data_IF_225660354669
#
_entry.id   IF_225660354669
#
_cell.length_a   1.000
_cell.length_b   1.000
_cell.length_c   1.000
_cell.angle_alpha   90.00
_cell.angle_beta   90.00
_cell.angle_gamma   90.00
#
_symmetry.space_group_name_H-M   'P 1'
#
loop_
_entity.id
_entity.type
_entity.pdbx_description
1 polymer ?
#
# COMPACT_ATOMS: atom_id res chain seq x y z
N UNK A 1 2.20 0.65 -24.31
CA UNK A 1 2.29 1.37 -23.12
C UNK A 1 1.88 0.11 -22.09
N UNK A 2 0.54 -0.25 -21.96
CA UNK A 2 0.10 -1.53 -20.89
C UNK A 2 1.09 -2.26 -20.66
N UNK A 3 1.28 -2.96 -22.33
CA UNK A 3 2.73 -3.99 -22.32
C UNK A 3 3.90 -3.70 -21.63
N UNK A 4 4.30 -2.53 -22.00
CA UNK A 4 5.75 -2.21 -21.55
C UNK A 4 5.35 -1.77 -19.93
N UNK A 5 4.91 -1.17 -19.25
CA UNK A 5 4.61 -1.35 -18.01
C UNK A 5 4.30 -2.74 -17.19
N UNK A 6 3.72 -3.44 -17.44
CA UNK A 6 3.32 -4.66 -17.44
C UNK A 6 4.61 -5.71 -17.46
N UNK A 7 5.46 -5.68 -18.75
CA UNK A 7 6.52 -6.00 -18.66
C UNK A 7 7.65 -5.60 -17.31
N UNK A 8 7.45 -4.22 -17.41
CA UNK A 8 8.56 -3.28 -16.34
C UNK A 8 8.29 -3.76 -14.84
N UNK A 9 6.84 -4.35 -14.06
CA UNK A 9 6.06 -4.66 -13.14
C UNK A 9 6.68 -6.17 -13.53
N UNK A 10 6.52 -6.86 -13.99
CA UNK A 10 6.61 -8.64 -13.67
C UNK A 10 8.09 -8.83 -13.51
N UNK A 11 9.50 -7.76 -14.01
CA UNK A 11 10.58 -7.81 -14.00
C UNK A 11 10.94 -6.89 -12.52
N UNK A 12 10.18 -6.53 -11.81
CA UNK A 12 10.46 -6.08 -10.53
C UNK A 12 10.69 -7.03 -9.56
N UNK A 13 11.61 -7.34 -8.28
CA UNK A 13 11.69 -7.86 -7.30
C UNK A 13 10.47 -8.30 -6.58
N UNK A 14 10.22 -9.58 -6.42
CA UNK A 14 9.06 -9.46 -5.21
C UNK A 14 9.16 -8.92 -4.21
N UNK A 15 9.98 -8.44 -3.31
CA UNK A 15 9.92 -8.31 -2.10
C UNK A 15 9.63 -6.54 -2.19
N UNK A 16 9.77 -6.34 -3.45
CA UNK A 16 9.49 -4.61 -3.94
C UNK A 16 8.12 -4.48 -4.30
N UNK A 17 7.40 -5.21 -4.64
CA UNK A 17 5.90 -5.64 -4.58
C UNK A 17 5.18 -5.80 -3.87
N UNK A 18 5.94 -7.02 -2.97
CA UNK A 18 5.30 -6.77 -1.63
C UNK A 18 5.42 -6.16 0.01
N UNK A 19 5.72 -5.05 -0.80
CA UNK A 19 6.15 -4.37 0.52
C UNK A 19 5.10 -3.28 0.18
N UNK A 20 4.42 -2.68 1.55
CA UNK A 20 3.16 -1.64 1.28
C UNK A 20 4.02 -0.12 1.49
N UNK A 21 3.70 0.46 0.11
CA UNK A 21 4.27 2.14 0.56
C UNK A 21 3.42 2.99 1.15
N UNK A 22 3.61 4.23 0.22
CA UNK A 22 2.25 5.39 0.75
C UNK A 22 1.04 4.92 0.06
N UNK A 23 -0.07 5.73 0.16
CA UNK A 23 -1.40 5.56 -0.35
C UNK A 23 -1.02 5.64 -2.18
N UNK A 24 -0.62 6.68 -2.87
CA UNK A 24 -0.13 6.40 -4.20
C UNK A 24 0.27 5.55 -5.30
N UNK A 25 1.58 4.78 -4.81
CA UNK A 25 2.55 3.94 -4.84
C UNK A 25 2.01 2.52 -4.92
N UNK A 26 1.22 2.40 -3.68
CA UNK A 26 0.04 1.29 -3.63
C UNK A 26 -1.35 1.26 -4.62
N UNK A 27 -1.63 2.33 -4.60
CA UNK A 27 -3.09 2.51 -5.80
C UNK A 27 -1.72 2.34 -7.01
N UNK A 28 -0.73 2.72 -7.66
CA UNK A 28 -0.39 2.27 -8.63
C UNK A 28 0.51 1.08 -9.00
N UNK A 29 0.29 0.68 -7.80
CA UNK A 29 1.11 -1.27 -7.99
C UNK A 29 -0.44 -2.02 -8.37
N UNK A 30 -1.49 -1.77 -7.35
CA UNK A 30 -2.95 -2.41 -7.83
C UNK A 30 -3.36 -2.11 -9.14
N UNK A 31 -3.22 -0.78 -9.64
CA UNK A 31 -3.26 -0.69 -11.06
C UNK A 31 -2.59 -1.28 -11.67
N UNK A 32 -1.31 -1.25 -11.65
CA UNK A 32 -0.44 -2.40 -12.48
C UNK A 32 -0.69 -3.58 -12.50
N UNK A 33 -0.87 -4.49 -11.65
CA UNK A 33 -1.39 -5.92 -10.98
C UNK A 33 -2.46 -5.64 -11.54
N UNK A 34 -3.33 -4.82 -12.28
CA UNK A 34 -4.72 -4.91 -12.79
C UNK A 34 -5.05 -4.64 -14.08
N UNK A 35 -3.82 -4.46 -14.92
CA UNK A 35 -4.09 -3.70 -15.75
C UNK A 35 -4.65 -4.40 -17.13
N UNK A 36 -5.77 -4.17 -17.89
CA UNK A 36 -6.30 -4.44 -19.24
C UNK A 36 -5.73 -3.68 -20.33
N UNK A 37 -6.41 -3.75 -21.63
CA UNK A 37 -5.93 -4.06 -22.38
C UNK A 37 -5.72 -2.36 -23.38
N UNK A 38 -6.97 -1.83 -22.64
CA UNK A 38 -7.63 -0.16 -22.67
C UNK A 38 -6.22 0.67 -22.16
N UNK A 39 -5.70 1.38 -22.92
CA UNK A 39 -4.54 2.49 -22.88
C UNK A 39 -5.24 3.67 -22.15
N UNK A 40 -6.50 3.83 -22.86
CA UNK A 40 -7.23 5.28 -22.38
C UNK A 40 -7.27 5.39 -20.93
N UNK A 41 -7.81 4.05 -20.77
CA UNK A 41 -8.40 3.95 -19.38
C UNK A 41 -7.65 4.17 -18.11
N UNK A 42 -6.41 3.48 -18.64
CA UNK A 42 -5.03 3.02 -18.21
C UNK A 42 -4.56 4.24 -17.24
N UNK A 43 -4.07 5.57 -18.77
CA UNK A 43 -4.29 6.62 -18.66
C UNK A 43 -4.65 7.97 -17.73
N UNK A 44 -5.76 8.01 -18.22
CA UNK A 44 -6.55 8.30 -17.12
C UNK A 44 -7.07 7.86 -15.64
N UNK A 45 -7.10 6.42 -15.63
CA UNK A 45 -6.33 6.12 -14.12
C UNK A 45 -5.02 6.24 -13.26
N UNK A 46 -4.09 6.37 -14.04
CA UNK A 46 -2.59 7.14 -13.71
C UNK A 46 -2.91 8.33 -13.29
N UNK A 47 -3.38 9.19 -14.37
CA UNK A 47 -3.48 10.55 -13.75
C UNK A 47 -4.24 11.00 -12.75
N UNK A 48 -4.83 10.35 -12.55
CA UNK A 48 -6.05 10.36 -11.33
C UNK A 48 -5.06 9.61 -9.90
N UNK A 49 -4.81 8.92 -9.81
CA UNK A 49 -3.42 8.68 -9.29
C UNK A 49 -2.46 9.30 -8.57
N UNK A 50 -1.53 9.65 -9.83
CA UNK A 50 -0.44 10.62 -9.42
C UNK A 50 -0.61 12.28 -9.23
N UNK A 51 -1.86 12.66 -9.54
CA UNK A 51 -2.11 14.13 -9.73
C UNK A 51 -3.47 13.84 -8.93
N UNK A 52 -4.51 13.39 -8.26
CA UNK A 52 -5.61 13.68 -7.88
C UNK A 52 -6.69 14.31 -8.58
N UNK A 53 -6.16 14.17 -9.72
CA UNK A 53 -6.73 14.94 -11.27
C UNK A 53 -7.61 14.20 -12.57
N UNK A 54 -8.40 14.17 -13.28
CA UNK A 54 -8.65 13.14 -14.18
C UNK A 54 -7.87 14.54 -15.42
N UNK A 55 -7.64 13.58 -16.24
CA UNK A 55 -7.08 14.40 -17.87
C UNK A 55 -7.60 15.59 -18.76
N UNK A 56 -8.97 15.13 -18.63
CA UNK A 56 -9.95 16.46 -18.95
C UNK A 56 -9.27 17.23 -17.88
N UNK A 57 -9.05 17.62 -16.86
CA UNK A 57 -9.01 18.54 -15.99
C UNK A 57 -7.64 19.53 -16.06
N UNK A 58 -7.22 18.74 -16.43
CA UNK A 58 -5.30 19.24 -16.64
C UNK A 58 -4.94 20.82 -17.37
N UNK A 59 -4.35 21.68 -16.30
CA UNK A 59 -3.44 22.75 -16.36
C UNK A 59 -2.43 22.88 -16.69
N UNK A 60 -1.98 23.74 -17.07
CA UNK A 60 -0.37 24.18 -17.95
C UNK A 60 0.88 23.33 -16.61
N UNK A 61 0.46 23.09 -15.24
CA UNK A 61 1.47 22.84 -14.66
C UNK A 61 0.71 20.90 -14.16
N UNK A 62 -0.17 20.62 -14.27
CA UNK A 62 -0.30 19.41 -14.24
C UNK A 62 0.12 18.27 -14.70
N UNK A 63 0.55 18.45 -16.37
CA UNK A 63 1.63 17.62 -16.88
C UNK A 63 2.96 17.49 -16.21
N UNK A 64 3.38 18.41 -15.70
CA UNK A 64 4.93 18.39 -14.79
C UNK A 64 4.56 17.42 -13.72
N UNK A 65 3.66 18.08 -13.21
CA UNK A 65 3.16 17.44 -11.77
C UNK A 65 2.99 15.78 -11.74
N UNK A 66 2.80 15.40 -13.41
CA UNK A 66 2.16 14.20 -13.28
C UNK A 66 3.57 12.97 -13.74
N UNK A 67 4.45 13.92 -14.60
CA UNK A 67 5.64 13.19 -14.59
C UNK A 67 6.74 13.32 -13.91
N UNK A 68 6.64 13.92 -12.10
CA UNK A 68 7.38 14.47 -11.36
C UNK A 68 6.80 13.08 -10.26
N UNK A 69 5.52 13.17 -10.32
CA UNK A 69 4.67 12.57 -9.55
C UNK A 69 5.03 10.58 -9.86
N UNK A 70 5.00 10.62 -11.31
CA UNK A 70 5.41 9.11 -11.99
C UNK A 70 6.58 8.26 -11.68
N UNK A 71 7.70 9.63 -11.76
CA UNK A 71 9.31 9.43 -11.30
C UNK A 71 9.30 8.97 -10.01
N UNK A 72 8.89 10.03 -8.94
CA UNK A 72 9.08 9.84 -7.88
C UNK A 72 8.05 8.01 -7.28
N UNK A 73 7.21 7.68 -7.74
CA UNK A 73 6.77 6.84 -7.58
C UNK A 73 7.79 5.59 -8.36
N UNK A 74 8.06 5.83 -9.27
CA UNK A 74 9.00 4.69 -9.99
C UNK A 74 10.50 4.52 -8.97
N UNK A 75 11.01 5.77 -8.96
CA UNK A 75 12.09 5.63 -8.07
C UNK A 75 11.82 5.21 -6.62
N UNK A 76 10.37 5.44 -5.71
CA UNK A 76 10.43 4.75 -4.68
C UNK A 76 10.81 3.08 -4.34
N UNK A 77 10.13 2.94 -5.46
CA UNK A 77 9.90 1.32 -5.68
C UNK A 77 11.37 0.76 -6.36
N UNK A 78 12.19 1.22 -7.14
CA UNK A 78 13.22 0.56 -7.63
C UNK A 78 14.42 0.54 -6.76
N UNK A 79 14.66 1.89 -5.71
CA UNK A 79 15.17 2.29 -4.43
C UNK A 79 15.13 1.59 -3.22
N UNK A 80 13.57 0.93 -3.41
CA UNK A 80 13.45 -0.12 -2.13
C UNK A 80 14.06 -1.08 -2.09
N UNK A 81 15.38 -1.02 -1.32
CA UNK A 81 16.32 -2.36 -0.59
C UNK A 81 15.88 -2.86 0.75
N UNK A 82 15.60 -4.17 0.86
CA UNK A 82 14.76 -4.74 1.80
C UNK A 82 15.85 -4.37 3.28
N UNK A 83 15.89 -3.42 3.93
CA UNK A 83 16.44 -3.40 5.01
C UNK A 83 16.65 -4.75 5.80
N UNK A 84 17.97 -4.91 6.15
CA UNK A 84 18.82 -6.03 6.73
C UNK A 84 18.26 -6.49 8.08
N UNK A 85 17.58 -7.24 8.56
CA UNK A 85 17.43 -7.84 10.19
C UNK A 85 17.64 -7.41 10.86
N UNK A 86 18.36 -6.43 11.04
CA UNK A 86 18.70 -5.29 12.04
C UNK A 86 18.03 -3.83 12.04
N UNK A 87 17.26 -3.34 10.76
CA UNK A 87 16.61 -2.24 10.68
C UNK A 87 15.41 -2.22 11.56
N UNK A 88 15.60 -2.13 12.81
CA UNK A 88 14.25 -1.78 13.78
C UNK A 88 12.86 -0.70 12.99
N UNK A 89 13.32 -0.44 11.87
CA UNK A 89 11.79 0.42 11.39
C UNK A 89 11.31 -0.37 10.66
N UNK A 90 11.44 -0.97 10.13
CA UNK A 90 10.91 -2.36 9.15
C UNK A 90 10.05 -3.38 10.33
N UNK A 91 8.59 -3.44 9.06
CA UNK A 91 7.53 -4.61 10.21
C UNK A 91 7.53 -5.63 8.90
N UNK A 92 7.51 -6.84 9.24
CA UNK A 92 7.05 -7.88 8.13
C UNK A 92 5.88 -8.41 9.28
N UNK A 93 4.83 -8.74 8.26
CA UNK A 93 3.74 -9.92 8.66
C UNK A 93 3.70 -11.29 7.42
N UNK A 94 3.78 -12.14 8.21
CA UNK A 94 3.72 -13.02 7.49
C UNK A 94 2.33 -14.12 7.48
N UNK A 95 0.99 -13.88 6.82
CA UNK A 95 -0.12 -14.87 7.04
C UNK A 95 0.27 -15.90 6.24
N UNK A 96 -0.07 -17.52 6.91
CA UNK A 96 0.09 -18.53 6.03
C UNK A 96 -2.11 -18.66 6.32
N UNK A 97 -2.17 -19.05 5.03
CA UNK A 97 -3.67 -19.92 4.71
C UNK A 97 -3.53 -21.21 5.31
N UNK A 98 -4.95 -21.58 5.37
CA UNK A 98 -4.94 -23.30 5.23
C UNK A 98 -4.43 -23.67 4.35
N UNK A 99 -4.40 -23.81 3.15
CA UNK A 99 -3.88 -23.99 1.67
C UNK A 99 -2.01 -24.17 1.31
N UNK A 100 -1.65 -23.63 2.66
CA UNK A 100 -0.25 -23.49 3.29
C UNK A 100 0.17 -22.47 2.37
N UNK A 101 -0.07 -21.85 1.53
CA UNK A 101 -0.36 -20.03 0.83
C UNK A 101 0.38 -19.08 1.67
N UNK A 102 1.40 -18.61 1.67
CA UNK A 102 2.34 -17.76 2.24
C UNK A 102 1.77 -15.96 2.08
N UNK A 103 1.08 -15.49 3.02
CA UNK A 103 1.35 -13.81 2.03
C UNK A 103 2.69 -13.68 2.92
N UNK A 104 3.40 -12.48 2.58
CA UNK A 104 4.00 -11.88 3.40
C UNK A 104 4.31 -10.46 2.60
N UNK A 105 4.12 -9.70 3.56
CA UNK A 105 4.29 -8.00 3.72
C UNK A 105 4.96 -7.24 4.51
N UNK A 106 5.48 -5.90 3.88
CA UNK A 106 6.40 -5.17 4.71
C UNK A 106 6.42 -3.85 4.49
N UNK A 107 6.22 -3.06 5.81
CA UNK A 107 6.28 -1.53 5.82
C UNK A 107 6.68 -1.09 6.92
N UNK A 108 7.15 -0.25 6.95
CA UNK A 108 8.07 0.78 7.76
C UNK A 108 6.99 1.53 8.62
N UNK A 109 7.94 1.66 10.10
CA UNK A 109 7.20 1.81 11.06
C UNK A 109 7.15 3.40 10.92
N UNK A 110 6.00 3.72 10.94
CA UNK A 110 5.53 5.29 10.92
C UNK A 110 5.56 6.24 12.40
N UNK A 111 5.51 7.37 12.82
CA UNK A 111 5.05 7.84 13.97
C UNK A 111 3.54 8.22 13.85
N UNK A 112 3.34 7.57 14.78
CA UNK A 112 1.56 8.20 14.84
C UNK A 112 1.57 9.55 15.25
N UNK A 113 0.50 9.98 14.86
CA UNK A 113 0.31 11.51 14.60
C UNK A 113 -0.75 11.97 16.12
N UNK A 114 -1.32 13.22 16.21
CA UNK A 114 -1.57 13.49 17.54
C UNK A 114 -3.07 13.10 17.11
N UNK A 115 -3.88 12.72 15.65
CA UNK A 115 -5.07 11.95 15.44
C UNK A 115 -4.58 10.69 15.76
N UNK A 116 -3.54 10.50 14.83
CA UNK A 116 -3.65 8.59 14.85
C UNK A 116 -3.76 8.12 16.53
N UNK A 117 -3.20 8.86 17.92
CA UNK A 117 -3.00 8.70 18.93
C UNK A 117 -4.42 8.96 19.39
N UNK A 118 -5.36 9.99 18.91
CA UNK A 118 -6.73 9.61 19.30
C UNK A 118 -7.22 8.56 18.76
N UNK A 119 -6.95 7.81 17.43
CA UNK A 119 -7.39 6.41 16.90
C UNK A 119 -7.47 5.58 17.70
N UNK A 120 -5.99 5.71 18.15
CA UNK A 120 -5.53 4.63 18.68
C UNK A 120 -6.60 4.17 20.31
N UNK A 121 -6.92 5.31 20.87
CA UNK A 121 -7.57 5.33 22.03
C UNK A 121 -8.54 5.13 21.97
N UNK A 122 -9.31 5.25 20.79
CA UNK A 122 -10.78 4.86 20.49
C UNK A 122 -10.62 3.61 20.53
N UNK A 123 -9.68 2.83 19.32
CA UNK A 123 -10.04 1.58 19.44
C UNK A 123 -9.76 0.53 20.81
N UNK A 124 -8.70 1.28 21.78
CA UNK A 124 -8.33 0.59 22.98
C UNK A 124 -10.01 0.78 23.84
N UNK A 125 -10.14 1.70 24.05
CA UNK A 125 -11.30 2.19 24.65
C UNK A 125 -12.47 0.89 24.44
N UNK A 126 -12.91 1.29 22.97
CA UNK A 126 -13.68 0.22 22.05
C UNK A 126 -13.58 -1.40 22.92
N UNK A 127 -12.73 -2.25 23.08
CA UNK A 127 -11.99 -2.74 23.25
C UNK A 127 -12.20 -3.39 24.88
N UNK A 128 -11.74 -2.62 25.45
CA UNK A 128 -11.55 -2.49 27.04
C UNK A 128 -13.56 -2.85 27.49
N UNK A 129 -14.35 -1.67 26.44
CA UNK A 129 -15.69 -1.76 26.54
C UNK A 129 -16.31 -3.58 27.00
N UNK A 130 -15.87 -4.18 25.60
CA UNK A 130 -16.64 -5.39 26.08
C UNK A 130 -15.59 -6.62 26.74
N UNK A 131 -14.60 -6.01 26.90
CA UNK A 131 -14.11 -6.70 28.27
C UNK A 131 -13.91 -8.02 28.55
N UNK A 132 -14.39 -8.85 29.62
CA UNK A 132 -14.37 -10.08 29.46
C UNK A 132 -15.17 -11.24 28.35
N UNK A 133 -16.25 -10.52 28.27
CA UNK A 133 -17.10 -10.73 27.07
C UNK A 133 -16.93 -10.95 25.92
N UNK A 134 -15.52 -10.75 25.57
CA UNK A 134 -15.16 -11.49 24.29
C UNK A 134 -13.35 -11.84 24.45
N UNK A 135 -13.34 -13.57 24.02
CA UNK A 135 -12.06 -13.73 24.56
C UNK A 135 -10.59 -13.55 24.04
N UNK A 136 -9.57 -13.77 24.44
CA UNK A 136 -8.46 -12.67 23.89
C UNK A 136 -8.29 -13.13 22.50
N UNK A 137 -8.24 -14.03 22.09
CA UNK A 137 -8.08 -15.00 20.56
C UNK A 137 -9.35 -14.43 19.81
N UNK A 138 -10.35 -14.02 19.80
CA UNK A 138 -11.51 -13.21 19.53
C UNK A 138 -11.02 -11.90 18.96
N UNK A 139 -10.48 -10.95 20.18
CA UNK A 139 -9.75 -9.80 20.07
C UNK A 139 -8.82 -9.94 19.07
N UNK A 140 -7.88 -11.24 19.44
CA UNK A 140 -6.56 -11.36 17.84
C UNK A 140 -7.04 -10.76 16.60
N UNK A 141 -8.08 -11.78 16.33
CA UNK A 141 -8.68 -12.31 15.54
C UNK A 141 -9.09 -10.53 14.69
N UNK A 142 -9.80 -10.11 15.56
CA UNK A 142 -10.90 -8.97 15.46
C UNK A 142 -9.75 -7.82 14.77
N UNK A 143 -8.88 -7.83 15.56
CA UNK A 143 -7.62 -6.67 15.13
C UNK A 143 -7.02 -7.02 14.00
N UNK A 144 -6.85 -8.38 13.48
CA UNK A 144 -6.58 -9.07 12.60
C UNK A 144 -7.21 -8.79 11.36
N UNK A 145 -8.28 -9.02 11.44
CA UNK A 145 -9.08 -8.44 10.27
C UNK A 145 -9.45 -7.37 10.05
N UNK A 146 -9.10 -6.83 11.10
CA UNK A 146 -8.73 -4.80 10.50
C UNK A 146 -7.60 -4.49 9.97
N UNK A 147 -6.47 -5.10 10.32
CA UNK A 147 -5.12 -5.15 9.58
C UNK A 147 -4.95 -5.35 8.48
N UNK A 148 -5.56 -6.73 8.02
CA UNK A 148 -5.92 -7.53 6.69
C UNK A 148 -6.29 -6.20 5.70
N UNK A 149 -7.72 -5.62 5.83
CA UNK A 149 -7.82 -3.93 5.12
C UNK A 149 -7.09 -2.99 4.59
N UNK A 150 -5.68 -3.27 5.26
CA UNK A 150 -4.51 -2.56 4.72
C UNK A 150 -3.40 -3.25 4.00
N UNK A 151 -3.56 -4.40 4.67
CA UNK A 151 -2.08 -4.79 4.04
C UNK A 151 -2.50 -5.69 2.30
#
# INVERSE_FOLDING_TARGET
>A
LCSNIKIWFENIDENKKSHLYNTVTNEFIRLVSSLDSNEARTINRLSKIVTGVFIEDWNDDTFSNYLMGLEEIISTILNYEIACEDDSSVIKIVLSDSDNKTIEKTFSKAKISDTGSMMLNAIDEAIEEFGESVDDNEKRNIIMNILERYI
#
